data_IF_302867053485
#
_entry.id   IF_302867053485
#
_cell.length_a   1.000
_cell.length_b   1.000
_cell.length_c   1.000
_cell.angle_alpha   90.00
_cell.angle_beta   90.00
_cell.angle_gamma   90.00
#
_symmetry.space_group_name_H-M   'P 1'
#
loop_
_entity.id
_entity.type
_entity.pdbx_description
1 polymer ?
#
# COMPACT_ATOMS: atom_id res chain seq x y z
N UNK A 1 5.90 14.70 -12.50
CA UNK A 1 5.07 13.46 -12.79
C UNK A 1 5.69 12.34 -12.16
N UNK A 2 5.56 11.84 -11.00
CA UNK A 2 6.11 9.94 -10.71
C UNK A 2 5.33 9.08 -11.37
N UNK A 3 4.99 8.57 -12.27
CA UNK A 3 4.96 7.45 -13.07
C UNK A 3 4.71 6.37 -11.96
N UNK A 4 3.27 5.61 -11.69
CA UNK A 4 3.29 4.65 -11.04
C UNK A 4 3.46 3.02 -12.20
N UNK A 5 3.58 3.58 -13.28
CA UNK A 5 4.05 2.24 -14.27
C UNK A 5 5.26 1.84 -14.08
N UNK A 6 6.28 2.66 -13.26
CA UNK A 6 7.74 1.99 -13.16
C UNK A 6 8.13 1.65 -11.90
N UNK A 7 7.15 0.98 -10.92
CA UNK A 7 7.33 0.45 -10.07
C UNK A 7 7.46 -1.13 -10.23
N UNK A 8 8.36 -1.71 -10.02
CA UNK A 8 8.06 -3.18 -10.12
C UNK A 8 7.14 -3.96 -9.20
N UNK A 9 6.94 -4.40 -9.75
CA UNK A 9 5.52 -5.31 -9.18
C UNK A 9 5.85 -6.33 -7.74
N UNK A 10 7.79 -6.71 -8.14
CA UNK A 10 8.20 -7.12 -6.69
C UNK A 10 8.80 -5.75 -6.07
N UNK A 11 8.74 -4.68 -6.08
CA UNK A 11 8.87 -3.64 -5.12
C UNK A 11 8.55 -3.37 -3.48
N UNK A 12 9.40 -3.50 -2.64
CA UNK A 12 9.43 -3.43 -1.57
C UNK A 12 8.68 -2.12 -0.82
N UNK A 13 7.49 -1.74 -0.73
CA UNK A 13 6.69 -0.65 -0.14
C UNK A 13 6.55 -0.55 1.33
N UNK A 14 7.18 0.59 2.10
CA UNK A 14 6.30 0.65 3.33
C UNK A 14 5.22 1.06 3.61
N UNK A 15 4.58 1.27 4.80
CA UNK A 15 3.44 1.70 4.89
C UNK A 15 3.73 2.97 4.81
N UNK A 16 4.46 3.68 4.88
CA UNK A 16 4.71 5.29 4.75
C UNK A 16 4.78 5.41 3.35
N UNK A 17 4.62 4.61 2.42
CA UNK A 17 4.83 4.67 1.00
C UNK A 17 3.67 4.65 0.21
N UNK A 18 2.84 3.39 0.91
CA UNK A 18 1.62 3.15 0.84
C UNK A 18 0.33 4.40 1.07
N UNK A 19 0.74 5.43 2.31
CA UNK A 19 -0.14 6.17 3.37
C UNK A 19 0.04 7.47 2.53
N UNK A 20 -1.51 8.15 2.31
CA UNK A 20 -1.78 9.31 1.90
C UNK A 20 -1.53 10.07 2.86
N UNK A 21 -1.41 11.08 3.05
CA UNK A 21 -1.01 12.33 4.53
C UNK A 21 -1.23 13.35 3.58
N UNK A 22 -2.25 14.15 3.86
CA UNK A 22 -2.71 15.44 3.56
C UNK A 22 -1.42 16.49 4.64
N UNK A 23 -1.49 15.72 5.97
CA UNK A 23 -0.64 16.19 6.82
C UNK A 23 1.05 16.58 6.69
N UNK A 24 1.59 15.94 6.33
CA UNK A 24 3.08 15.37 5.51
C UNK A 24 3.06 15.77 4.13
N UNK A 25 1.93 16.28 3.35
CA UNK A 25 2.13 16.69 2.27
C UNK A 25 2.40 15.15 1.00
N UNK A 26 2.08 13.81 1.67
CA UNK A 26 2.70 12.80 1.17
C UNK A 26 1.45 12.03 0.29
N UNK A 27 1.91 12.50 -1.26
CA UNK A 27 0.36 11.39 -1.94
C UNK A 27 1.25 9.54 -2.15
N UNK A 28 0.69 9.05 -1.16
CA UNK A 28 0.90 7.67 -1.40
C UNK A 28 0.32 6.85 -2.29
N UNK A 29 0.70 5.71 -2.50
CA UNK A 29 -0.13 4.98 -3.75
C UNK A 29 -1.07 5.12 -3.39
N UNK A 30 -1.59 5.21 -2.21
CA UNK A 30 -3.56 4.13 -1.52
C UNK A 30 -3.77 5.69 -1.02
N UNK A 31 -5.39 6.32 -1.69
CA UNK A 31 -5.73 7.16 -0.89
C UNK A 31 -6.40 7.30 1.17
N UNK A 32 -5.31 6.27 1.68
CA UNK A 32 -5.66 5.90 3.03
C UNK A 32 -4.43 6.37 3.64
N UNK A 33 -5.39 6.52 5.16
CA UNK A 33 -3.82 6.60 5.98
C UNK A 33 -3.79 5.36 6.66
N UNK A 34 -2.30 5.34 7.19
CA UNK A 34 -2.05 4.07 7.94
C UNK A 34 -2.32 3.45 8.98
N UNK A 35 -3.12 4.45 9.41
CA UNK A 35 -4.49 3.85 10.23
C UNK A 35 -5.47 2.96 9.55
N UNK A 36 -6.36 3.50 8.65
CA UNK A 36 -6.95 2.61 7.92
C UNK A 36 -6.17 1.78 7.25
N UNK A 37 -4.85 1.71 6.42
CA UNK A 37 -4.22 0.59 5.95
C UNK A 37 -3.90 -0.48 6.87
N UNK A 38 -3.38 -0.41 8.48
CA UNK A 38 -3.84 -1.37 9.49
C UNK A 38 -5.32 -2.13 10.02
N UNK A 39 -6.26 -1.18 9.76
CA UNK A 39 -7.80 -1.48 10.23
C UNK A 39 -7.88 -2.60 9.12
N UNK A 40 -7.62 -2.57 7.94
CA UNK A 40 -8.37 -3.23 6.30
C UNK A 40 -7.24 -4.35 6.58
N UNK A 41 -5.75 -4.68 6.94
CA UNK A 41 -5.24 -5.49 7.12
C UNK A 41 -5.93 -6.33 8.15
N UNK A 42 -5.98 -6.13 9.22
CA UNK A 42 -6.67 -6.42 10.15
C UNK A 42 -7.81 -7.26 10.25
N UNK A 43 -9.01 -6.61 9.12
CA UNK A 43 -10.05 -6.92 8.45
C UNK A 43 -9.79 -8.00 7.35
N UNK A 44 -8.54 -8.25 6.61
CA UNK A 44 -8.30 -9.03 5.42
C UNK A 44 -8.79 -8.89 4.49
N UNK A 45 -8.80 -7.51 4.93
CA UNK A 45 -9.02 -6.17 3.28
C UNK A 45 -8.53 -5.42 2.81
N UNK A 46 -7.09 -6.00 3.17
CA UNK A 46 -5.74 -5.20 2.11
C UNK A 46 -4.86 -6.54 2.04
N UNK A 47 -3.75 -6.00 1.57
CA UNK A 47 -2.69 -7.19 1.34
C UNK A 47 -2.26 -7.17 2.77
N UNK A 48 -1.79 -8.50 2.69
CA UNK A 48 -0.78 -8.50 4.35
C UNK A 48 0.65 -8.01 4.18
N UNK A 49 0.94 -7.39 4.92
CA UNK A 49 2.30 -6.68 5.17
C UNK A 49 3.36 -8.20 5.24
N UNK A 50 4.37 -8.48 4.57
CA UNK A 50 5.10 -9.23 4.78
C UNK A 50 6.59 -8.55 5.80
N UNK A 51 7.17 -9.37 6.43
CA UNK A 51 8.18 -8.83 7.55
C UNK A 51 9.25 -9.92 7.00
N UNK A 52 10.65 -9.08 6.74
CA UNK A 52 11.45 -9.23 6.19
C UNK A 52 12.39 -9.72 7.01
N UNK A 53 12.85 -11.95 7.26
CA UNK A 53 13.69 -11.99 8.71
C UNK A 53 14.77 -10.97 8.69
N UNK A 54 15.36 -10.84 9.59
CA UNK A 54 16.35 -9.49 10.22
C UNK A 54 15.83 -8.05 10.33
N UNK A 55 14.54 -7.86 9.89
CA UNK A 55 14.10 -6.60 10.39
C UNK A 55 13.28 -6.66 11.01
N UNK A 56 12.55 -5.22 11.78
CA UNK A 56 11.58 -4.99 12.23
C UNK A 56 10.42 -4.06 11.26
N UNK A 57 10.55 -4.41 10.67
CA UNK A 57 10.00 -3.12 9.19
C UNK A 57 9.20 -4.17 8.30
N UNK A 58 8.03 -4.42 8.46
CA UNK A 58 6.87 -4.88 7.16
C UNK A 58 6.99 -4.20 6.17
N UNK A 59 6.74 -4.85 5.11
CA UNK A 59 6.89 -4.60 3.88
C UNK A 59 5.56 -4.69 2.73
N UNK A 60 5.19 -4.60 2.42
CA UNK A 60 3.95 -4.14 0.92
C UNK A 60 4.72 -4.78 -0.22
N UNK A 61 3.78 -6.04 -0.95
CA UNK A 61 4.21 -6.26 -2.87
C UNK A 61 3.72 -4.91 -3.47
N UNK A 62 4.52 -4.38 -4.26
CA UNK A 62 3.90 -3.30 -5.13
C UNK A 62 2.53 -4.01 -5.61
N UNK A 63 2.80 -5.27 -6.54
CA UNK A 63 1.95 -5.63 -7.14
C UNK A 63 0.70 -6.00 -6.47
N UNK A 64 0.63 -6.62 -5.72
CA UNK A 64 -0.48 -6.84 -4.21
C UNK A 64 -1.03 -5.88 -4.29
N UNK A 65 -0.11 -4.77 -4.22
CA UNK A 65 -1.18 -3.49 -3.55
C UNK A 65 -1.88 -2.67 -5.08
N UNK A 66 -1.31 -3.05 -6.30
CA UNK A 66 -2.02 -2.67 -7.81
C UNK A 66 -2.77 -3.27 -7.53
N UNK A 67 -2.89 -4.55 -7.65
CA UNK A 67 -4.16 -5.56 -8.04
C UNK A 67 -5.12 -5.13 -6.94
N UNK A 68 -5.01 -5.00 -5.48
CA UNK A 68 -5.75 -4.36 -4.75
C UNK A 68 -6.23 -3.36 -5.22
N UNK A 69 -5.81 -1.61 -5.15
CA UNK A 69 -6.32 -0.59 -5.80
C UNK A 69 -6.60 -0.98 -7.56
N UNK A 70 -7.28 -1.50 -7.97
CA UNK A 70 -7.50 -2.23 -9.21
C UNK A 70 -8.85 -2.74 -8.76
N UNK A 71 -8.37 -3.65 -8.19
CA UNK A 71 -10.20 -4.29 -7.73
C UNK A 71 -11.06 -3.29 -6.73
N UNK A 72 -9.94 -2.21 -5.69
CA UNK A 72 -10.93 -1.21 -4.91
C UNK A 72 -11.78 -0.08 -6.63
N UNK A 73 -10.62 -0.12 -7.38
CA UNK A 73 -11.13 0.77 -8.59
C UNK A 73 -12.49 0.06 -9.60
N UNK A 74 -12.23 -1.08 -9.57
CA UNK A 74 -13.32 -1.80 -9.96
C UNK A 74 -14.29 -2.16 -9.30
N UNK A 75 -14.24 -2.32 -8.21
CA UNK A 75 -15.43 -2.81 -7.12
C UNK A 75 -16.33 -1.73 -6.25
N UNK A 76 -16.52 -0.77 -7.18
CA UNK A 76 -17.52 -0.28 -6.85
C UNK A 76 -18.83 0.46 -7.94
N UNK A 77 -19.90 -0.75 -8.01
CA UNK A 77 -20.75 -0.45 -8.70
C UNK A 77 -21.58 -0.56 -8.06
#
# INVERSE_FOLDING_TARGET
>A
MQNLDNIDNNAQLTIAELETSAARKRRGLTRLSASQIRRLESRGLFPQSRQITGTRSRFYVAGEIKAWLQQQAEGQA
#
